data_IF_020559003381
#
_entry.id   IF_020559003381
#
_cell.length_a   1.000
_cell.length_b   1.000
_cell.length_c   1.000
_cell.angle_alpha   90.00
_cell.angle_beta   90.00
_cell.angle_gamma   90.00
#
_symmetry.space_group_name_H-M   'P 1'
#
loop_
_entity.id
_entity.type
_entity.pdbx_description
1 polymer ?
#
# COMPACT_ATOMS: atom_id res chain seq x y z
N UNK A 1 33.55 -20.64 6.38
CA UNK A 1 34.37 -20.37 7.52
C UNK A 1 35.37 -19.57 6.89
N UNK A 2 35.93 -19.89 5.97
CA UNK A 2 36.74 -18.53 5.59
C UNK A 2 36.19 -17.09 5.04
N UNK A 3 34.80 -17.75 4.26
CA UNK A 3 34.09 -16.42 3.82
C UNK A 3 33.40 -15.42 5.48
N UNK A 4 32.94 -16.02 5.98
CA UNK A 4 32.24 -16.11 7.12
C UNK A 4 33.04 -14.30 7.85
N UNK A 5 34.81 -14.59 8.04
CA UNK A 5 35.26 -14.23 8.93
C UNK A 5 35.54 -12.57 8.17
N UNK A 6 35.64 -13.02 6.35
CA UNK A 6 35.56 -11.77 5.30
C UNK A 6 34.44 -11.29 5.71
N UNK A 7 33.41 -11.48 5.29
CA UNK A 7 32.20 -10.55 5.83
C UNK A 7 31.58 -9.62 7.17
N UNK A 8 32.11 -10.79 8.39
CA UNK A 8 32.54 -10.25 9.84
C UNK A 8 33.44 -8.93 10.18
N UNK A 9 34.62 -9.29 8.77
CA UNK A 9 35.59 -7.50 8.90
C UNK A 9 35.38 -6.61 8.15
N UNK A 10 34.41 -7.02 6.88
CA UNK A 10 33.96 -6.28 6.10
C UNK A 10 33.14 -4.96 6.59
N UNK A 11 32.30 -5.47 7.31
CA UNK A 11 31.33 -4.73 7.93
C UNK A 11 31.35 -3.99 9.28
N UNK A 12 32.95 -4.50 10.02
CA UNK A 12 33.28 -4.18 11.28
C UNK A 12 33.77 -2.57 10.73
N UNK A 13 32.97 -1.85 11.64
CA UNK A 13 32.87 -0.27 12.04
C UNK A 13 34.44 0.39 12.60
N UNK A 14 35.08 1.24 11.46
CA UNK A 14 36.06 1.34 11.50
C UNK A 14 37.02 2.05 13.00
N UNK A 15 36.19 2.32 13.75
CA UNK A 15 36.97 1.99 15.48
C UNK A 15 37.32 0.53 15.95
N UNK A 16 36.45 -0.23 15.41
CA UNK A 16 37.01 -1.71 16.11
C UNK A 16 38.02 -2.24 15.41
N UNK A 17 38.25 -2.08 14.04
CA UNK A 17 39.68 -2.14 13.28
C UNK A 17 40.90 -1.64 13.90
N UNK A 18 40.62 -0.09 13.97
CA UNK A 18 41.38 0.44 15.31
C UNK A 18 41.33 -0.03 16.51
N UNK A 19 40.76 -0.32 17.32
CA UNK A 19 40.37 -1.32 18.48
C UNK A 19 41.92 -2.32 18.45
N UNK A 20 41.07 -3.34 17.54
CA UNK A 20 42.25 -4.29 17.15
C UNK A 20 43.75 -3.99 16.77
N UNK A 21 44.23 -3.22 15.83
CA UNK A 21 45.12 -2.69 15.29
C UNK A 21 46.00 -2.19 16.72
N UNK A 22 45.48 -0.99 17.87
CA UNK A 22 45.78 -1.02 18.66
C UNK A 22 46.33 -1.97 19.68
N UNK A 23 45.53 -2.59 20.07
CA UNK A 23 45.84 -4.04 21.18
C UNK A 23 47.27 -4.80 20.44
N UNK A 24 46.74 -4.95 18.91
CA UNK A 24 48.28 -5.54 18.78
C UNK A 24 49.38 -4.97 18.28
N UNK A 25 49.17 -3.74 18.64
CA UNK A 25 50.70 -2.77 18.44
C UNK A 25 51.13 -3.10 20.20
N UNK A 26 50.18 -2.45 20.71
CA UNK A 26 50.49 -2.46 22.27
C UNK A 26 51.46 -4.16 22.59
N UNK A 27 50.56 -5.40 22.25
CA UNK A 27 51.26 -6.45 22.24
C UNK A 27 52.30 -6.95 21.72
N UNK A 28 53.06 -6.31 20.43
CA UNK A 28 54.08 -5.75 19.89
C UNK A 28 55.18 -5.22 20.37
N UNK A 29 54.73 -3.99 20.89
CA UNK A 29 55.80 -3.72 21.71
C UNK A 29 55.89 -4.09 23.06
N UNK A 30 55.51 -4.54 23.44
CA UNK A 30 56.00 -5.13 24.69
C UNK A 30 56.30 -6.53 24.65
N UNK A 31 56.19 -7.21 23.75
CA UNK A 31 57.29 -8.65 23.33
C UNK A 31 58.30 -8.06 23.03
N UNK A 32 58.37 -6.93 22.22
CA UNK A 32 59.94 -6.27 21.73
C UNK A 32 60.23 -5.64 23.16
N UNK A 33 60.12 -5.05 23.99
CA UNK A 33 60.50 -4.36 24.99
C UNK A 33 61.22 -5.99 26.29
N UNK A 34 60.14 -6.78 26.49
CA UNK A 34 60.63 -7.95 26.55
C UNK A 34 61.58 -8.96 26.07
N UNK A 35 62.37 -9.28 24.78
CA UNK A 35 62.99 -9.45 24.07
C UNK A 35 63.84 -8.92 24.09
N UNK A 36 64.18 -7.43 24.15
CA UNK A 36 65.50 -6.80 24.67
C UNK A 36 65.45 -7.40 26.05
N UNK A 37 65.15 -7.12 26.85
CA UNK A 37 65.50 -7.31 28.70
C UNK A 37 65.79 -8.95 28.58
N UNK A 38 65.64 -9.50 27.88
CA UNK A 38 65.76 -11.05 27.78
C UNK A 38 67.28 -11.33 27.41
N UNK A 39 67.72 -10.12 26.20
CA UNK A 39 69.08 -10.25 25.78
C UNK A 39 70.56 -9.77 26.78
N UNK A 40 69.14 -8.91 27.62
CA UNK A 40 70.08 -8.26 28.32
C UNK A 40 70.73 -8.55 29.48
N UNK A 41 69.51 -9.67 30.21
CA UNK A 41 69.84 -10.14 31.49
C UNK A 41 69.83 -11.57 31.30
N UNK A 42 70.24 -12.22 30.54
CA UNK A 42 70.07 -14.08 30.35
C UNK A 42 69.13 -14.70 30.74
N UNK A 43 68.05 -14.37 30.90
CA UNK A 43 66.78 -14.65 31.40
C UNK A 43 66.68 -16.32 30.76
N UNK A 44 65.87 -17.35 31.82
CA UNK A 44 66.25 -18.86 31.29
C UNK A 44 64.92 -18.76 30.42
N UNK A 45 64.72 -19.88 29.55
CA UNK A 45 63.86 -20.09 28.57
C UNK A 45 62.29 -20.21 29.51
N UNK A 46 62.25 -20.83 30.94
CA UNK A 46 60.98 -20.90 31.62
C UNK A 46 60.63 -19.41 32.02
N UNK A 47 61.33 -18.58 32.05
CA UNK A 47 60.65 -17.27 32.41
C UNK A 47 60.48 -16.75 31.25
N UNK A 48 60.93 -16.56 30.06
CA UNK A 48 60.16 -16.15 28.86
C UNK A 48 59.22 -16.52 28.62
N UNK A 49 58.75 -18.51 28.56
CA UNK A 49 57.76 -18.76 28.16
C UNK A 49 56.69 -18.61 28.95
N UNK A 50 56.88 -18.12 30.20
CA UNK A 50 55.98 -17.78 31.30
C UNK A 50 55.43 -16.18 31.25
N UNK A 51 56.20 -15.44 30.58
CA UNK A 51 55.87 -14.16 30.09
C UNK A 51 55.29 -14.00 28.78
N UNK A 52 55.54 -14.85 27.77
CA UNK A 52 55.31 -14.61 26.77
C UNK A 52 53.79 -15.56 26.72
N UNK A 53 53.75 -16.20 27.47
CA UNK A 53 52.08 -17.13 28.04
C UNK A 53 51.44 -15.60 28.36
N UNK A 54 51.63 -15.21 29.16
CA UNK A 54 51.11 -13.72 30.23
C UNK A 54 50.23 -12.77 29.07
N UNK A 55 51.45 -12.65 28.35
CA UNK A 55 51.25 -11.60 27.07
C UNK A 55 49.77 -12.34 26.27
N UNK A 56 49.94 -13.23 25.90
CA UNK A 56 49.03 -13.71 25.03
C UNK A 56 48.29 -13.65 25.47
N UNK A 57 47.34 -14.64 26.81
CA UNK A 57 46.67 -14.41 27.67
C UNK A 57 45.80 -13.28 27.50
N UNK A 58 46.83 -12.03 27.96
CA UNK A 58 46.10 -10.74 28.20
C UNK A 58 45.46 -10.21 27.22
N UNK A 59 46.47 -10.52 26.04
CA UNK A 59 45.79 -10.18 24.23
C UNK A 59 44.95 -10.44 23.99
N UNK A 60 44.24 -12.01 23.98
CA UNK A 60 43.70 -12.88 23.73
C UNK A 60 41.98 -12.42 24.95
N UNK A 61 42.28 -11.95 26.06
CA UNK A 61 41.17 -11.57 26.81
C UNK A 61 40.36 -10.58 26.09
N UNK A 62 41.41 -9.43 25.88
CA UNK A 62 41.24 -7.86 25.73
C UNK A 62 40.67 -8.16 24.09
N UNK A 63 40.67 -8.99 23.25
CA UNK A 63 40.28 -9.37 22.13
C UNK A 63 38.44 -9.83 22.16
N UNK A 64 38.35 -10.74 22.85
CA UNK A 64 37.71 -11.46 22.82
C UNK A 64 36.20 -10.26 23.89
N UNK A 65 37.14 -9.53 24.48
CA UNK A 65 35.80 -8.33 25.08
C UNK A 65 36.01 -7.35 24.07
N UNK A 66 36.13 -6.95 23.32
CA UNK A 66 36.05 -6.09 22.23
C UNK A 66 34.70 -6.69 21.04
N UNK A 67 35.28 -8.04 20.63
CA UNK A 67 34.42 -9.05 19.92
C UNK A 67 33.06 -9.07 20.54
N UNK A 68 33.07 -9.01 22.05
CA UNK A 68 31.36 -9.20 22.60
C UNK A 68 30.83 -8.02 22.23
N UNK A 69 31.29 -7.12 23.16
CA UNK A 69 31.27 -5.45 23.06
C UNK A 69 30.24 -5.39 21.72
N UNK A 70 31.33 -5.34 20.38
CA UNK A 70 30.62 -5.36 18.70
C UNK A 70 29.16 -6.38 18.40
N UNK A 71 29.60 -7.19 18.94
CA UNK A 71 27.94 -8.49 18.69
C UNK A 71 27.22 -7.65 19.89
N UNK A 72 27.46 -6.93 20.79
CA UNK A 72 26.39 -6.70 21.80
C UNK A 72 25.49 -5.43 20.93
N UNK A 73 26.87 -4.58 20.07
CA UNK A 73 25.84 -3.26 19.52
C UNK A 73 25.42 -3.53 18.41
N UNK A 74 25.61 -4.98 18.04
CA UNK A 74 25.14 -5.10 16.48
C UNK A 74 23.84 -5.49 16.59
N UNK A 75 23.65 -6.51 17.62
CA UNK A 75 22.34 -6.69 17.89
C UNK A 75 21.11 -5.88 18.68
N UNK A 76 21.53 -4.81 19.20
CA UNK A 76 21.12 -3.34 19.60
C UNK A 76 20.49 -2.71 18.28
N UNK A 77 21.27 -2.42 16.96
CA UNK A 77 21.16 -2.44 16.18
C UNK A 77 19.74 -2.72 15.20
N UNK A 78 20.08 -4.14 15.37
CA UNK A 78 19.04 -4.73 14.24
C UNK A 78 17.90 -4.63 15.47
N UNK A 79 17.73 -4.99 16.70
CA UNK A 79 16.64 -4.56 17.10
C UNK A 79 15.99 -3.51 16.75
N UNK A 80 16.60 -1.98 16.80
CA UNK A 80 16.56 -1.14 16.35
C UNK A 80 15.52 -0.75 14.68
N UNK A 81 16.27 -1.44 14.04
CA UNK A 81 15.99 -1.59 12.87
C UNK A 81 14.53 -2.46 12.82
N UNK A 82 14.55 -3.65 13.62
CA UNK A 82 13.21 -4.93 13.69
C UNK A 82 11.81 -3.90 13.95
N UNK A 83 12.51 -3.30 15.13
CA UNK A 83 11.27 -2.24 15.53
C UNK A 83 11.01 -1.47 14.86
N UNK A 84 11.84 -0.46 14.00
CA UNK A 84 11.58 0.64 12.81
C UNK A 84 10.67 -0.05 11.77
N UNK A 85 10.85 -1.08 11.30
CA UNK A 85 9.70 -2.05 10.08
C UNK A 85 9.22 -2.28 10.83
N UNK A 86 8.26 -2.65 12.28
CA UNK A 86 7.35 -2.90 12.00
C UNK A 86 6.89 -1.72 12.92
N UNK A 87 6.74 -0.69 12.93
CA UNK A 87 6.08 0.28 13.17
C UNK A 87 5.60 0.74 11.98
N UNK A 88 6.98 0.94 10.71
CA UNK A 88 6.41 1.00 9.56
C UNK A 88 5.23 0.09 8.70
N UNK A 89 5.46 -1.26 9.16
CA UNK A 89 4.13 -2.22 8.70
C UNK A 89 3.04 -1.93 9.75
N UNK A 90 2.95 -1.44 10.55
CA UNK A 90 1.62 -1.46 11.63
C UNK A 90 1.11 0.48 10.88
N UNK A 91 2.16 0.92 10.21
CA UNK A 91 1.29 2.12 9.53
C UNK A 91 1.09 1.61 8.87
N UNK A 92 1.12 1.32 7.45
CA UNK A 92 0.71 0.42 6.16
C UNK A 92 -0.46 -0.18 6.73
N UNK A 93 -0.53 -1.03 7.59
CA UNK A 93 -1.50 -1.84 8.12
C UNK A 93 -3.10 -0.61 8.56
N UNK A 94 -2.94 -0.03 9.19
CA UNK A 94 -3.70 1.23 9.01
C UNK A 94 -4.10 1.96 8.46
N UNK A 95 -3.29 2.35 7.50
CA UNK A 95 -3.66 3.15 6.12
C UNK A 95 -4.64 2.01 5.64
N UNK A 96 -3.91 1.11 5.18
CA UNK A 96 -4.52 -0.16 4.28
C UNK A 96 -6.33 -0.37 4.93
N UNK A 97 -6.37 -0.20 6.08
CA UNK A 97 -7.50 -0.92 6.97
C UNK A 97 -8.56 0.44 6.93
N UNK A 98 -8.17 2.01 6.76
CA UNK A 98 -8.88 2.64 6.65
C UNK A 98 -9.14 3.17 5.21
N UNK A 99 -8.35 2.72 4.37
CA UNK A 99 -8.78 2.87 2.53
C UNK A 99 -9.84 1.70 2.75
N UNK A 100 -9.56 0.09 2.99
CA UNK A 100 -10.41 -0.59 3.01
C UNK A 100 -12.03 -0.58 3.47
N UNK A 101 -11.80 0.63 4.86
CA UNK A 101 -13.41 0.82 5.27
C UNK A 101 -14.42 2.15 4.62
N UNK A 102 -13.01 2.83 4.27
CA UNK A 102 -14.34 4.04 3.04
C UNK A 102 -14.37 3.40 1.73
N UNK A 103 -14.04 2.22 1.19
CA UNK A 103 -14.41 1.67 0.06
C UNK A 103 -15.55 0.75 0.84
N UNK A 104 -15.56 -0.25 1.26
CA UNK A 104 -16.88 -0.83 2.17
C UNK A 104 -17.88 -0.04 2.23
N UNK A 105 -17.76 1.52 3.01
CA UNK A 105 -18.91 2.33 2.98
C UNK A 105 -19.38 2.74 2.06
N UNK A 106 -18.36 3.37 0.75
CA UNK A 106 -18.72 3.60 -0.76
C UNK A 106 -19.60 2.71 -1.17
N UNK A 107 -19.23 1.33 -1.06
CA UNK A 107 -20.04 -0.03 -1.90
C UNK A 107 -21.44 0.06 -0.97
N UNK A 108 -21.74 0.32 0.49
CA UNK A 108 -22.75 -0.04 1.19
C UNK A 108 -23.79 1.15 0.69
N UNK A 109 -23.28 2.42 0.54
CA UNK A 109 -24.39 3.59 -0.23
C UNK A 109 -24.44 3.15 -1.64
N UNK A 110 -23.59 2.68 -2.20
CA UNK A 110 -23.75 2.34 -3.72
C UNK A 110 -25.11 1.67 -3.44
N UNK A 111 -25.09 0.35 -3.27
CA UNK A 111 -25.49 -0.99 -2.67
C UNK A 111 -27.22 -0.50 -2.53
N UNK A 112 -27.12 0.30 -1.22
CA UNK A 112 -28.51 0.87 -0.97
C UNK A 112 -29.15 1.79 -2.11
N UNK A 113 -28.26 2.80 -2.38
CA UNK A 113 -29.26 3.86 -3.61
C UNK A 113 -29.58 2.59 -4.52
N UNK A 114 -28.77 1.64 -4.87
CA UNK A 114 -29.12 0.29 -6.45
C UNK A 114 -30.62 0.24 -5.65
N UNK A 115 -30.70 -0.20 -4.20
CA UNK A 115 -31.89 -0.87 -3.68
C UNK A 115 -33.50 0.04 -3.89
N UNK A 116 -32.79 1.15 -3.06
CA UNK A 116 -33.91 1.93 -3.59
C UNK A 116 -34.74 2.18 -4.87
N UNK A 117 -33.46 2.71 -5.69
CA UNK A 117 -34.11 3.16 -7.70
C UNK A 117 -35.23 1.47 -7.58
N UNK A 118 -34.51 0.28 -6.89
CA UNK A 118 -35.39 -0.71 -7.31
C UNK A 118 -36.59 -0.89 -7.16
N UNK A 119 -37.13 -0.92 -5.17
CA UNK A 119 -38.19 -0.76 -4.67
C UNK A 119 -38.89 0.51 -5.78
N UNK A 120 -38.47 1.83 -5.34
CA UNK A 120 -39.30 2.87 -6.56
C UNK A 120 -39.90 2.27 -7.90
N UNK A 121 -38.63 1.30 -8.97
CA UNK A 121 -39.17 0.95 -10.16
C UNK A 121 -40.13 0.02 -9.77
N UNK A 122 -40.43 -1.25 -8.92
CA UNK A 122 -40.96 -1.85 -8.92
C UNK A 122 -42.31 -1.69 -7.89
N UNK A 123 -42.69 -0.82 -7.22
CA UNK A 123 -43.81 0.60 -6.80
C UNK A 123 -44.53 0.61 -8.27
N UNK A 124 -43.97 1.90 -9.19
CA UNK A 124 -44.30 2.13 -10.12
C UNK A 124 -44.54 1.11 -11.06
N UNK A 125 -44.11 -0.02 -11.32
CA UNK A 125 -44.64 -1.51 -12.33
C UNK A 125 -45.94 -1.67 -11.13
N UNK A 126 -46.30 -1.91 -10.39
CA UNK A 126 -47.23 -2.22 -9.30
C UNK A 126 -48.58 -0.93 -9.55
N UNK A 127 -48.05 -0.38 -9.79
CA UNK A 127 -49.24 1.14 -9.70
C UNK A 127 -49.34 1.00 -10.89
N UNK A 128 -49.02 0.83 -12.46
CA UNK A 128 -49.17 0.36 -13.33
C UNK A 128 -50.24 -1.02 -13.94
N UNK A 129 -49.89 -1.66 -13.37
CA UNK A 129 -50.78 -2.54 -13.23
C UNK A 129 -51.86 -2.92 -12.36
N UNK A 130 -52.09 -2.29 -11.57
CA UNK A 130 -53.14 -1.51 -10.76
C UNK A 130 -54.54 -0.87 -11.31
N UNK A 131 -53.86 0.60 -12.46
CA UNK A 131 -54.73 1.07 -12.95
C UNK A 131 -54.77 0.27 -14.17
N UNK A 132 -53.89 -0.52 -14.87
CA UNK A 132 -54.57 -1.33 -15.96
C UNK A 132 -55.67 -2.12 -15.87
N UNK A 133 -56.07 -2.69 -14.38
CA UNK A 133 -56.77 -3.38 -14.26
C UNK A 133 -58.66 -2.36 -14.48
N UNK A 134 -58.31 -1.19 -14.28
CA UNK A 134 -59.00 -0.28 -14.48
C UNK A 134 -59.24 0.38 -15.74
N UNK A 135 -58.28 0.30 -16.72
CA UNK A 135 -58.81 0.55 -18.11
C UNK A 135 -59.67 0.18 -19.07
N UNK A 136 -60.82 -1.01 -18.33
CA UNK A 136 -61.87 -0.92 -18.92
C UNK A 136 -63.12 -0.19 -18.69
N UNK A 137 -62.38 0.97 -17.54
CA UNK A 137 -63.56 2.03 -17.10
C UNK A 137 -63.31 3.11 -18.50
N UNK A 138 -62.87 2.74 -19.47
CA UNK A 138 -62.56 4.30 -20.61
C UNK A 138 -62.27 5.84 -20.03
N UNK A 139 -61.57 6.04 -18.42
CA UNK A 139 -61.33 6.81 -17.98
C UNK A 139 -60.35 7.60 -18.76
N UNK A 140 -59.92 8.88 -19.30
CA UNK A 140 -59.15 9.48 -20.15
C UNK A 140 -57.73 9.67 -18.82
N UNK A 141 -58.41 9.97 -17.39
CA UNK A 141 -57.83 10.41 -16.71
C UNK A 141 -56.11 9.03 -16.17
N UNK A 142 -56.95 8.04 -16.35
CA UNK A 142 -56.71 6.68 -16.31
C UNK A 142 -55.29 6.57 -17.11
N UNK A 143 -56.25 6.59 -18.41
CA UNK A 143 -55.27 6.82 -19.35
C UNK A 143 -54.37 7.60 -19.61
N UNK A 144 -54.35 8.82 -19.22
CA UNK A 144 -53.28 9.93 -19.37
C UNK A 144 -52.26 9.32 -17.61
N UNK A 145 -52.57 8.65 -16.62
CA UNK A 145 -51.56 8.75 -15.83
C UNK A 145 -50.94 7.18 -16.11
N UNK A 146 -51.40 6.49 -16.93
CA UNK A 146 -50.85 5.25 -17.54
C UNK A 146 -49.64 5.62 -18.39
N UNK A 147 -50.03 6.43 -19.06
CA UNK A 147 -49.25 7.14 -19.97
C UNK A 147 -48.11 7.55 -19.47
N UNK A 148 -47.96 8.46 -18.66
CA UNK A 148 -47.19 9.23 -17.93
C UNK A 148 -46.20 7.99 -17.02
N UNK A 149 -46.97 6.94 -16.22
CA UNK A 149 -46.12 6.27 -15.76
C UNK A 149 -45.47 5.18 -16.68
N UNK A 150 -45.73 4.60 -18.01
CA UNK A 150 -44.99 4.45 -18.86
C UNK A 150 -43.80 4.85 -19.47
N UNK A 151 -44.02 6.50 -19.59
CA UNK A 151 -42.50 7.05 -19.90
C UNK A 151 -42.08 7.11 -18.81
N UNK A 152 -42.40 7.17 -17.48
CA UNK A 152 -41.10 7.63 -16.37
C UNK A 152 -40.29 6.28 -16.16
N UNK A 153 -41.60 4.96 -16.54
CA UNK A 153 -40.58 3.76 -16.94
C UNK A 153 -39.57 3.43 -18.00
N UNK A 154 -40.11 4.29 -19.01
CA UNK A 154 -39.06 4.25 -20.44
C UNK A 154 -37.55 5.63 -19.85
N UNK A 155 -38.00 6.46 -19.27
CA UNK A 155 -37.09 7.34 -19.23
C UNK A 155 -35.85 6.46 -17.87
N UNK A 156 -36.43 5.97 -17.15
CA UNK A 156 -35.08 5.08 -16.04
C UNK A 156 -34.65 4.28 -17.19
N UNK A 157 -35.19 3.46 -18.14
CA UNK A 157 -34.51 1.94 -18.61
C UNK A 157 -33.40 3.34 -19.38
N UNK A 158 -34.18 3.66 -20.54
CA UNK A 158 -32.58 4.83 -20.82
C UNK A 158 -31.82 5.27 -20.11
N UNK A 159 -31.84 6.14 -18.63
CA UNK A 159 -31.25 6.74 -17.86
C UNK A 159 -29.95 5.41 -17.58
N UNK A 160 -30.46 3.91 -17.31
CA UNK A 160 -29.90 2.93 -16.53
C UNK A 160 -28.85 2.54 -18.11
N UNK A 161 -29.34 2.34 -19.15
CA UNK A 161 -28.95 1.90 -20.19
C UNK A 161 -27.68 2.85 -20.43
N UNK A 162 -27.82 4.12 -20.27
CA UNK A 162 -26.81 5.60 -20.02
C UNK A 162 -25.46 5.30 -19.89
N UNK A 163 -26.22 4.76 -18.01
CA UNK A 163 -25.17 4.23 -16.92
C UNK A 163 -24.35 3.09 -17.31
N UNK A 164 -24.51 2.09 -18.42
CA UNK A 164 -23.90 1.36 -19.07
C UNK A 164 -23.34 1.44 -19.62
N UNK A 165 -23.47 2.50 -20.77
CA UNK A 165 -23.27 2.57 -21.95
C UNK A 165 -21.66 3.53 -22.35
N UNK A 166 -20.87 3.35 -23.11
CA UNK A 166 -19.77 4.32 -22.99
C UNK A 166 -19.25 4.79 -24.48
N UNK A 167 -20.31 3.79 -25.26
CA UNK A 167 -19.50 4.56 -26.84
C UNK A 167 -20.44 6.20 -27.02
N UNK A 168 -19.77 7.48 -27.63
CA UNK A 168 -20.30 8.04 -27.42
C UNK A 168 -21.61 8.44 -28.52
N UNK A 169 -21.44 7.35 -29.69
CA UNK A 169 -22.65 7.16 -30.97
C UNK A 169 -23.52 6.80 -30.14
N UNK A 170 -23.47 5.64 -29.10
CA UNK A 170 -25.09 5.43 -28.58
C UNK A 170 -25.38 6.34 -27.53
N UNK A 171 -24.42 6.73 -26.72
CA UNK A 171 -25.22 7.75 -25.66
C UNK A 171 -25.74 9.41 -26.42
N UNK A 172 -25.32 9.04 -27.54
CA UNK A 172 -26.09 10.57 -28.13
C UNK A 172 -27.70 10.32 -28.49
N UNK A 173 -27.75 8.95 -29.30
CA UNK A 173 -28.74 8.66 -29.62
C UNK A 173 -29.76 8.05 -28.10
N UNK A 174 -28.96 8.03 -27.27
CA UNK A 174 -29.64 7.50 -25.45
C UNK A 174 -30.45 9.02 -25.02
N UNK A 175 -29.40 10.13 -25.02
CA UNK A 175 -29.76 11.26 -24.56
C UNK A 175 -30.77 12.20 -25.15
N UNK A 176 -30.69 11.71 -26.56
CA UNK A 176 -31.57 12.62 -27.42
C UNK A 176 -33.17 11.10 -27.17
N UNK A 177 -33.00 10.62 -27.27
CA UNK A 177 -34.01 10.22 -27.14
C UNK A 177 -35.03 10.73 -25.13
N UNK A 178 -33.66 10.58 -24.32
CA UNK A 178 -34.45 11.14 -22.94
C UNK A 178 -34.94 12.87 -23.00
N UNK A 179 -34.52 13.72 -24.00
CA UNK A 179 -34.74 14.85 -24.42
C UNK A 179 -35.99 15.22 -25.15
N UNK A 180 -36.60 13.65 -26.01
CA UNK A 180 -38.15 13.65 -26.39
C UNK A 180 -38.91 13.11 -25.27
N UNK A 181 -38.65 12.46 -24.62
CA UNK A 181 -39.52 12.38 -22.96
C UNK A 181 -39.58 13.27 -21.92
N UNK A 182 -38.90 13.45 -21.75
CA UNK A 182 -38.73 14.86 -21.02
C UNK A 182 -38.12 16.34 -21.38
N UNK A 183 -38.52 17.39 -22.54
CA UNK A 183 -38.50 18.31 -23.11
C UNK A 183 -37.88 19.41 -22.19
N UNK A 184 -38.57 19.44 -20.85
CA UNK A 184 -37.99 20.32 -20.03
C UNK A 184 -36.64 20.71 -19.15
N UNK A 185 -36.19 19.16 -19.48
CA UNK A 185 -34.82 18.56 -18.85
C UNK A 185 -33.95 19.18 -19.40
N UNK A 186 -32.80 20.06 -19.64
CA UNK A 186 -31.84 20.86 -20.54
C UNK A 186 -30.87 19.75 -20.43
N UNK A 187 -30.47 19.05 -19.32
CA UNK A 187 -28.91 18.60 -18.90
C UNK A 187 -29.02 17.47 -20.28
N UNK A 188 -30.88 16.33 -20.46
CA UNK A 188 -30.34 15.46 -21.48
C UNK A 188 -30.46 16.56 -22.79
N UNK A 189 -30.76 17.45 -23.25
CA UNK A 189 -30.42 18.28 -24.37
C UNK A 189 -28.83 18.19 -24.68
N UNK A 190 -28.13 19.11 -23.78
CA UNK A 190 -27.16 18.96 -23.55
C UNK A 190 -26.10 18.00 -23.70
N UNK A 191 -26.54 17.16 -23.17
CA UNK A 191 -25.74 16.05 -23.41
C UNK A 191 -25.75 15.05 -24.37
N UNK A 192 -27.01 15.33 -25.01
CA UNK A 192 -27.78 14.75 -26.63
C UNK A 192 -26.12 15.45 -27.40
N UNK A 193 -26.22 16.69 -27.09
CA UNK A 193 -25.02 17.33 -28.17
C UNK A 193 -23.61 17.32 -27.93
N UNK A 194 -23.69 17.61 -27.02
CA UNK A 194 -22.16 16.67 -26.45
C UNK A 194 -21.49 15.31 -27.16
N UNK A 195 -22.21 14.63 -26.69
CA UNK A 195 -21.88 12.93 -27.24
C UNK A 195 -22.17 13.36 -28.86
N UNK A 196 -22.97 13.69 -29.37
CA UNK A 196 -23.47 14.05 -31.05
C UNK A 196 -22.10 14.67 -31.45
N UNK A 197 -21.40 15.86 -31.03
CA UNK A 197 -20.06 16.42 -31.17
C UNK A 197 -19.27 15.50 -31.20
N UNK A 198 -18.74 14.71 -30.34
CA UNK A 198 -17.85 13.41 -29.70
C UNK A 198 -18.03 12.25 -30.70
N UNK A 199 -19.10 11.97 -31.08
CA UNK A 199 -19.62 11.33 -31.94
C UNK A 199 -19.08 11.31 -33.46
N UNK A 200 -19.34 12.89 -33.97
CA UNK A 200 -19.07 13.40 -35.40
C UNK A 200 -17.48 13.12 -35.86
N UNK A 201 -16.92 12.55 -36.93
CA UNK A 201 -15.71 11.93 -37.05
C UNK A 201 -14.88 13.46 -37.75
N UNK A 202 -13.74 13.84 -36.85
CA UNK A 202 -12.70 14.59 -36.90
C UNK A 202 -12.66 15.24 -38.92
N UNK A 203 -13.75 16.02 -39.43
CA UNK A 203 -13.59 16.00 -40.63
C UNK A 203 -12.06 17.22 -41.09
N UNK A 204 -11.16 16.44 -41.25
CA UNK A 204 -10.27 16.93 -41.74
C UNK A 204 -10.32 17.62 -43.07
#
# INVERSE_FOLDING_TARGET
MADDLQEYLGAAPALVLAAYAIIACIALAALWRLSVQWRRHRVSTAARLREALALVLVAGVALAVVAYAQRHLQDQENERRLQAELRERDRIAKVLQTRIATEIDAVRAMLAERTIRNIERDTLTQARDELARFASLQDERITRMLALIDTELQIRALVEQGLSETAPDKLAKIYARLAELDPDNTEYRDKAGAYAAQAAPASN
#
